data_IF_576666848839
#
_entry.id   IF_576666848839
#
_cell.length_a   1.000
_cell.length_b   1.000
_cell.length_c   1.000
_cell.angle_alpha   90.00
_cell.angle_beta   90.00
_cell.angle_gamma   90.00
#
_symmetry.space_group_name_H-M   'P 1'
#
loop_
_entity.id
_entity.type
_entity.pdbx_description
1 polymer ?
#
# COMPACT_ATOMS: atom_id res chain seq x y z
N UNK A 1 -40.52 -2.39 -25.97
CA UNK A 1 -39.47 -2.64 -24.77
C UNK A 1 -40.34 -2.25 -23.81
N UNK A 2 -40.30 -2.88 -22.54
CA UNK A 2 -41.37 -2.75 -21.38
C UNK A 2 -40.87 -1.83 -20.60
N UNK A 3 -40.92 -0.50 -20.64
CA UNK A 3 -40.59 0.27 -19.80
C UNK A 3 -39.89 -0.21 -18.49
N UNK A 4 -41.15 -1.10 -17.81
CA UNK A 4 -40.76 -2.22 -16.38
C UNK A 4 -39.34 -3.15 -16.62
N UNK A 5 -39.27 -3.41 -17.36
CA UNK A 5 -37.79 -4.47 -18.20
C UNK A 5 -36.39 -3.35 -18.09
N UNK A 6 -36.98 -1.81 -18.52
CA UNK A 6 -35.41 -0.98 -18.38
C UNK A 6 -34.98 -0.36 -17.39
N UNK A 7 -36.04 0.05 -16.65
CA UNK A 7 -36.01 0.06 -15.11
C UNK A 7 -35.43 -0.57 -13.81
N UNK A 8 -35.77 -1.91 -14.56
CA UNK A 8 -35.16 -3.47 -13.71
C UNK A 8 -33.40 -2.92 -13.92
N UNK A 9 -33.31 -3.42 -15.10
CA UNK A 9 -31.76 -3.23 -15.87
C UNK A 9 -31.34 -2.23 -15.41
N UNK A 10 -31.54 -0.69 -15.58
CA UNK A 10 -30.75 0.63 -14.90
C UNK A 10 -30.63 0.20 -12.96
N UNK A 11 -31.43 0.11 -12.37
CA UNK A 11 -31.10 0.13 -11.23
C UNK A 11 -30.49 -1.73 -10.67
N UNK A 12 -30.02 -2.20 -11.20
CA UNK A 12 -29.16 -3.40 -11.36
C UNK A 12 -27.71 -2.97 -11.57
N UNK A 13 -27.76 -2.17 -12.58
CA UNK A 13 -26.75 -0.98 -13.17
C UNK A 13 -25.88 -0.22 -12.46
N UNK A 14 -26.84 0.31 -11.20
CA UNK A 14 -26.43 0.93 -10.01
C UNK A 14 -26.32 0.55 -8.62
N UNK A 15 -26.08 -0.72 -9.16
CA UNK A 15 -25.25 -1.35 -7.27
C UNK A 15 -23.65 -1.35 -7.44
N UNK A 16 -23.23 -0.64 -6.48
CA UNK A 16 -22.15 0.05 -6.26
C UNK A 16 -21.28 -1.82 -6.38
N UNK A 17 -20.66 -2.22 -7.04
CA UNK A 17 -19.56 -3.19 -6.80
C UNK A 17 -18.87 -3.37 -5.54
N UNK A 18 -19.20 -3.86 -4.72
CA UNK A 18 -18.17 -4.17 -3.27
C UNK A 18 -16.74 -3.70 -3.97
N UNK A 19 -15.75 -3.21 -4.32
CA UNK A 19 -14.32 -2.95 -4.78
C UNK A 19 -13.88 -3.27 -2.98
N UNK A 20 -13.66 -4.32 -3.05
CA UNK A 20 -12.43 -4.99 -2.06
C UNK A 20 -11.33 -4.42 -2.54
N UNK A 21 -11.09 -3.02 -2.07
CA UNK A 21 -9.63 -2.63 -1.98
C UNK A 21 -8.79 -4.20 -1.28
N UNK A 22 -7.72 -3.54 -1.03
CA UNK A 22 -7.05 -5.00 -0.68
C UNK A 22 -5.90 -4.17 0.44
N UNK A 23 -6.76 -3.81 1.25
CA UNK A 23 -6.10 -3.58 2.47
C UNK A 23 -4.77 -4.55 3.61
N UNK A 24 -5.30 -6.18 2.94
CA UNK A 24 -4.18 -7.10 3.43
C UNK A 24 -3.52 -7.10 2.46
N UNK A 25 -3.61 -7.09 1.30
CA UNK A 25 -2.37 -6.75 -0.19
C UNK A 25 -1.36 -5.85 0.67
N UNK A 26 -1.98 -4.38 1.32
CA UNK A 26 -1.09 -3.35 1.22
C UNK A 26 -0.74 -3.38 2.83
N UNK A 27 -1.17 -4.25 3.82
CA UNK A 27 -0.80 -4.34 4.91
C UNK A 27 0.73 -5.36 4.59
N UNK A 28 0.47 -6.38 3.89
CA UNK A 28 1.93 -7.36 3.11
C UNK A 28 2.79 -6.49 2.75
N UNK A 29 2.31 -5.56 1.59
CA UNK A 29 3.75 -4.66 1.20
C UNK A 29 4.41 -4.06 1.99
N UNK A 30 3.11 -3.26 2.74
CA UNK A 30 4.22 -2.57 3.88
C UNK A 30 5.62 -3.03 4.64
N UNK A 31 4.39 -4.71 5.10
CA UNK A 31 5.51 -5.95 6.05
C UNK A 31 6.55 -5.78 5.18
N UNK A 32 6.66 -6.18 4.14
CA UNK A 32 7.83 -6.15 2.83
C UNK A 32 8.80 -4.94 2.59
N UNK A 33 8.28 -3.91 2.51
CA UNK A 33 8.93 -2.41 2.60
C UNK A 33 9.71 -2.10 4.46
N UNK A 34 8.98 -2.35 4.95
CA UNK A 34 9.76 -2.48 6.60
C UNK A 34 10.84 -3.58 6.71
N UNK A 35 10.72 -5.02 6.50
CA UNK A 35 11.70 -6.06 6.48
C UNK A 35 12.87 -5.40 5.56
N UNK A 36 12.94 -4.58 4.19
CA UNK A 36 14.05 -4.20 3.61
C UNK A 36 14.58 -2.74 4.56
N UNK A 37 13.78 -2.18 5.02
CA UNK A 37 14.70 -1.21 6.21
C UNK A 37 15.01 -1.22 6.81
N UNK A 38 14.62 -2.40 7.78
CA UNK A 38 15.32 -3.13 8.84
C UNK A 38 16.66 -4.15 8.01
N UNK A 39 16.68 -4.42 7.43
CA UNK A 39 18.10 -5.27 6.82
C UNK A 39 18.81 -3.94 5.80
N UNK A 40 18.68 -3.01 5.55
CA UNK A 40 19.69 -1.71 5.01
C UNK A 40 19.82 -1.17 6.16
N UNK A 41 19.57 -0.77 7.51
CA UNK A 41 19.84 -0.01 8.43
C UNK A 41 20.91 -0.96 9.62
N UNK A 42 20.15 -2.44 9.36
CA UNK A 42 21.24 -3.71 9.90
C UNK A 42 22.69 -3.23 8.78
N UNK A 43 22.71 -3.68 7.42
CA UNK A 43 23.98 -3.59 6.66
C UNK A 43 24.58 -2.09 7.20
N UNK A 44 23.94 -0.88 7.69
CA UNK A 44 24.67 0.16 7.63
C UNK A 44 25.20 0.29 9.47
N UNK A 45 24.99 -0.97 10.37
CA UNK A 45 25.40 -1.06 11.49
C UNK A 45 23.82 -0.26 12.33
N UNK A 46 23.20 -0.12 12.29
CA UNK A 46 22.19 0.46 12.94
C UNK A 46 20.82 -0.24 13.18
N UNK A 47 20.53 0.18 14.62
CA UNK A 47 19.11 -0.50 14.35
C UNK A 47 17.70 0.15 14.39
N UNK A 48 17.01 -0.44 13.28
CA UNK A 48 15.81 0.30 12.73
C UNK A 48 14.97 0.85 14.17
N UNK A 49 13.94 2.03 13.61
CA UNK A 49 13.18 3.03 14.76
C UNK A 49 13.95 3.35 15.55
N UNK A 50 15.42 3.00 16.18
CA UNK A 50 16.18 3.92 17.07
C UNK A 50 16.44 5.13 16.90
N UNK A 51 16.09 6.63 17.67
CA UNK A 51 16.04 7.38 17.44
C UNK A 51 17.99 7.93 17.62
N UNK A 52 18.17 9.04 16.64
CA UNK A 52 19.47 9.11 16.70
C UNK A 52 19.73 10.94 16.69
N UNK A 53 20.60 11.15 17.60
CA UNK A 53 21.35 12.69 17.46
C UNK A 53 21.28 13.38 16.45
N UNK A 54 21.87 12.92 15.63
CA UNK A 54 21.99 13.42 13.75
C UNK A 54 21.45 12.07 12.77
N UNK A 55 20.91 12.29 11.95
CA UNK A 55 20.54 11.41 10.97
C UNK A 55 21.71 11.20 9.77
N UNK A 56 22.53 9.71 10.07
CA UNK A 56 23.18 9.52 9.17
C UNK A 56 23.31 9.20 7.88
N UNK A 57 23.74 9.52 6.59
CA UNK A 57 23.35 9.57 5.15
C UNK A 57 23.01 8.32 4.75
N UNK A 58 23.81 7.29 5.25
CA UNK A 58 22.99 5.97 4.97
C UNK A 58 21.65 5.72 5.47
N UNK A 59 21.46 6.41 6.48
CA UNK A 59 20.07 5.90 6.62
C UNK A 59 18.92 6.89 6.26
N UNK A 60 19.81 7.78 6.17
CA UNK A 60 18.49 8.46 5.05
C UNK A 60 17.90 7.96 3.61
N UNK A 61 19.35 7.63 2.88
CA UNK A 61 19.24 6.43 1.71
C UNK A 61 18.11 5.66 1.93
N UNK A 62 18.15 4.81 3.19
CA UNK A 62 17.40 3.43 3.31
C UNK A 62 15.97 3.94 3.78
N UNK A 63 15.69 5.69 4.45
CA UNK A 63 14.30 6.04 4.58
C UNK A 63 13.93 6.77 3.31
N UNK A 64 14.77 6.76 2.12
CA UNK A 64 14.27 7.26 1.19
C UNK A 64 13.84 5.94 0.06
N UNK A 65 14.35 5.07 0.25
CA UNK A 65 14.10 3.76 -0.67
C UNK A 65 12.71 3.52 0.01
N UNK A 66 12.50 3.00 1.61
CA UNK A 66 11.42 2.83 2.35
C UNK A 66 10.15 3.46 1.64
N UNK A 67 10.40 5.13 1.54
CA UNK A 67 9.24 5.63 0.81
C UNK A 67 8.69 5.40 0.30
N UNK A 68 9.94 5.23 -1.00
CA UNK A 68 9.73 4.77 -2.25
C UNK A 68 9.15 3.63 -2.57
N UNK A 69 9.22 2.42 -1.40
CA UNK A 69 8.61 1.71 -1.51
C UNK A 69 7.33 1.75 -0.83
N UNK A 70 6.76 2.36 0.07
CA UNK A 70 5.30 2.50 0.43
C UNK A 70 4.32 3.43 -0.43
N UNK A 71 5.25 3.85 -1.19
CA UNK A 71 4.53 4.87 -2.10
C UNK A 71 3.93 4.06 -3.23
N UNK A 72 4.42 2.74 -3.52
CA UNK A 72 4.03 1.94 -4.63
C UNK A 72 2.84 0.83 -3.67
N UNK A 73 2.91 0.55 -2.46
CA UNK A 73 2.17 -0.09 -1.89
C UNK A 73 0.80 0.75 -1.81
N UNK A 74 0.71 1.89 -1.94
CA UNK A 74 -0.68 2.37 -2.32
C UNK A 74 -1.19 1.92 -3.31
N UNK A 75 -0.42 1.78 -4.29
CA UNK A 75 -1.39 1.38 -5.39
C UNK A 75 -1.81 -0.22 -5.16
N UNK A 76 -1.14 -0.78 -4.52
CA UNK A 76 -1.81 -1.88 -4.05
C UNK A 76 -3.47 -1.73 -2.87
N UNK A 77 -3.03 -0.75 -1.88
CA UNK A 77 -4.16 -0.88 -1.30
C UNK A 77 -5.33 -0.13 -2.72
N UNK A 78 -4.99 0.60 -3.77
CA UNK A 78 -6.51 0.99 -4.22
C UNK A 78 -6.95 0.01 -5.65
N UNK A 79 -5.75 -1.30 -5.71
CA UNK A 79 -5.86 -2.36 -6.69
C UNK A 79 -7.40 -2.97 -6.52
N UNK A 80 -8.02 -3.14 -7.29
CA UNK A 80 -9.54 -4.16 -6.72
C UNK A 80 -8.73 -5.39 -6.33
N UNK A 81 -9.02 -5.98 -5.83
CA UNK A 81 -8.48 -7.94 -5.42
C UNK A 81 -9.93 -8.68 -6.01
N UNK A 82 -10.53 -8.42 -6.68
CA UNK A 82 -11.62 -9.05 -7.50
C UNK A 82 -11.77 -9.10 -9.32
#
# INVERSE_FOLDING_TARGET
MNFKSLALFLTAAAVPQAVVAGPLAYGICQTGCNGLAVACYAGAGFTFGVALPLAPPALIACNVALGGCMATCAVVALAPTL
#
